data_IF_874889508871
#
_entry.id   IF_874889508871
#
_cell.length_a   1.000
_cell.length_b   1.000
_cell.length_c   1.000
_cell.angle_alpha   90.00
_cell.angle_beta   90.00
_cell.angle_gamma   90.00
#
_symmetry.space_group_name_H-M   'P 1'
#
loop_
_entity.id
_entity.type
_entity.pdbx_description
1 polymer ?
#
# COMPACT_ATOMS: atom_id res chain seq x y z
N UNK A 1 7.08 20.10 -46.90
CA UNK A 1 6.15 21.90 -47.42
C UNK A 1 4.36 21.86 -47.37
N UNK A 2 3.95 22.61 -46.47
CA UNK A 2 2.58 22.63 -46.03
C UNK A 2 2.31 22.81 -47.29
N UNK A 3 0.38 22.34 -47.86
CA UNK A 3 -0.46 23.21 -47.49
C UNK A 3 -1.77 22.43 -48.52
N UNK A 4 -3.15 22.04 -48.02
CA UNK A 4 -4.16 22.21 -48.54
C UNK A 4 -5.40 22.48 -47.70
N UNK A 5 -5.58 23.77 -47.47
CA UNK A 5 -6.96 23.72 -46.99
C UNK A 5 -7.74 23.91 -48.62
N UNK A 6 -8.98 23.49 -48.45
CA UNK A 6 -10.55 24.56 -49.08
C UNK A 6 -11.67 24.27 -48.45
N UNK A 7 -12.10 25.53 -47.57
CA UNK A 7 -13.08 25.96 -47.65
C UNK A 7 -14.80 24.62 -47.45
N UNK A 8 -15.36 25.27 -46.33
CA UNK A 8 -16.34 26.53 -46.25
C UNK A 8 -17.56 25.50 -46.41
N UNK A 9 -19.06 25.57 -45.95
CA UNK A 9 -20.21 26.88 -45.95
C UNK A 9 -20.83 25.65 -45.15
N UNK A 10 -21.83 26.73 -44.47
CA UNK A 10 -23.13 26.74 -43.44
C UNK A 10 -24.26 26.21 -44.22
N UNK A 11 -25.52 25.29 -43.37
CA UNK A 11 -26.43 25.09 -43.32
C UNK A 11 -27.06 24.45 -42.21
N UNK A 12 -27.86 25.47 -40.99
CA UNK A 12 -29.51 25.65 -41.39
C UNK A 12 -30.28 25.06 -40.66
N UNK A 13 -30.49 25.10 -39.58
CA UNK A 13 -31.95 25.03 -38.58
C UNK A 13 -33.26 24.45 -39.15
N UNK A 14 -33.13 23.47 -38.12
CA UNK A 14 -35.37 22.68 -38.13
C UNK A 14 -35.32 23.14 -36.70
N UNK A 15 -36.43 23.79 -36.24
CA UNK A 15 -37.31 24.07 -34.85
C UNK A 15 -38.39 23.91 -34.73
N UNK A 16 -39.15 22.74 -35.07
CA UNK A 16 -40.22 22.31 -34.67
C UNK A 16 -40.32 20.95 -34.01
N UNK A 17 -41.93 20.55 -33.29
CA UNK A 17 -43.04 21.31 -32.65
C UNK A 17 -43.58 20.56 -31.48
N UNK A 18 -44.05 20.92 -30.43
CA UNK A 18 -44.38 21.08 -28.81
C UNK A 18 -45.33 19.93 -29.20
N UNK A 19 -45.37 18.79 -27.77
CA UNK A 19 -46.69 18.24 -27.54
C UNK A 19 -46.49 18.27 -26.14
N UNK A 20 -47.16 19.53 -25.32
CA UNK A 20 -47.47 18.87 -23.84
C UNK A 20 -48.13 17.68 -23.79
N UNK A 21 -47.95 17.05 -22.75
CA UNK A 21 -48.94 16.34 -21.87
C UNK A 21 -47.84 15.94 -20.48
N UNK A 22 -49.13 16.07 -19.50
CA UNK A 22 -49.23 16.45 -18.27
C UNK A 22 -49.00 15.30 -17.24
N UNK A 23 -48.08 15.09 -16.56
CA UNK A 23 -48.64 14.82 -14.57
C UNK A 23 -48.94 13.04 -15.08
N UNK A 24 -47.42 12.74 -14.19
CA UNK A 24 -47.79 11.88 -13.06
C UNK A 24 -46.61 11.96 -11.99
N UNK A 25 -46.93 12.25 -10.95
CA UNK A 25 -45.74 12.51 -9.71
C UNK A 25 -45.32 11.22 -9.09
N UNK A 26 -44.52 11.11 -8.80
CA UNK A 26 -43.36 10.65 -7.81
C UNK A 26 -42.35 9.49 -8.07
N UNK A 27 -40.97 9.82 -7.79
CA UNK A 27 -40.11 8.78 -7.84
C UNK A 27 -39.30 9.13 -8.97
N UNK A 28 -38.19 9.91 -8.70
CA UNK A 28 -37.42 9.97 -9.85
C UNK A 28 -36.24 9.02 -9.45
N UNK A 29 -36.29 8.47 -11.29
CA UNK A 29 -34.56 8.73 -12.06
C UNK A 29 -33.49 8.89 -10.68
N UNK A 30 -32.19 7.74 -10.84
CA UNK A 30 -31.78 7.32 -12.62
C UNK A 30 -30.69 6.22 -11.92
N UNK A 31 -30.41 5.22 -12.60
CA UNK A 31 -29.30 4.17 -12.77
C UNK A 31 -28.57 5.30 -13.66
N UNK A 32 -27.04 4.55 -13.61
CA UNK A 32 -26.18 5.54 -14.79
C UNK A 32 -25.78 6.72 -14.07
N UNK A 33 -25.09 7.45 -13.15
CA UNK A 33 -23.88 8.08 -12.83
C UNK A 33 -22.96 7.14 -11.43
N UNK A 34 -22.54 6.16 -11.97
CA UNK A 34 -21.48 5.94 -10.71
C UNK A 34 -19.89 6.81 -11.30
N UNK A 35 -20.14 7.06 -9.69
CA UNK A 35 -18.68 7.79 -9.42
C UNK A 35 -17.36 6.72 -9.41
N UNK A 36 -16.26 7.30 -9.86
CA UNK A 36 -15.09 5.88 -9.85
C UNK A 36 -14.56 6.01 -8.77
N UNK A 37 -15.21 5.69 -8.06
CA UNK A 37 -15.01 5.30 -6.59
C UNK A 37 -14.09 3.95 -6.27
N UNK A 38 -12.67 3.85 -6.59
CA UNK A 38 -11.79 3.34 -5.64
C UNK A 38 -11.10 3.59 -5.42
N UNK A 39 -11.18 4.04 -3.89
CA UNK A 39 -10.35 4.58 -2.97
C UNK A 39 -11.31 3.91 -1.67
N UNK A 40 -10.44 2.88 -0.85
CA UNK A 40 -10.57 2.00 0.22
C UNK A 40 -11.98 0.89 -0.05
N UNK A 41 -11.66 -0.62 -0.64
CA UNK A 41 -12.36 -1.10 -0.09
C UNK A 41 -12.29 -1.54 0.94
N UNK A 42 -13.22 -1.16 1.91
CA UNK A 42 -13.63 -1.24 3.21
C UNK A 42 -12.61 -3.02 3.05
N UNK A 43 -12.00 -2.94 4.47
CA UNK A 43 -11.35 -4.41 4.73
C UNK A 43 -12.93 -5.19 5.07
N UNK A 44 -12.79 -6.12 4.58
CA UNK A 44 -14.01 -7.07 4.74
C UNK A 44 -14.19 -7.92 6.56
N UNK A 45 -14.71 -7.61 6.55
CA UNK A 45 -14.25 -7.98 8.24
C UNK A 45 -14.26 -8.99 8.30
N UNK A 46 -13.78 -10.16 8.09
CA UNK A 46 -13.76 -11.62 7.69
C UNK A 46 -12.43 -12.44 7.76
N UNK A 47 -11.46 -13.26 8.16
CA UNK A 47 -10.09 -13.40 8.23
C UNK A 47 -9.59 -13.03 6.77
N UNK A 48 -8.18 -12.97 6.42
CA UNK A 48 -7.70 -12.78 5.55
C UNK A 48 -7.82 -14.19 4.96
N UNK A 49 -7.66 -14.37 3.63
CA UNK A 49 -7.77 -15.57 2.70
C UNK A 49 -6.16 -16.25 3.19
N UNK A 50 -6.07 -17.42 3.54
CA UNK A 50 -4.92 -18.25 3.94
C UNK A 50 -4.44 -18.55 2.46
N UNK A 51 -3.71 -17.42 1.54
CA UNK A 51 -3.39 -18.23 0.47
C UNK A 51 -1.97 -16.71 -0.23
N UNK A 52 -1.03 -17.14 -0.89
CA UNK A 52 -0.52 -16.08 -1.33
C UNK A 52 -0.17 -15.10 -2.01
N UNK A 53 -1.79 -14.91 -2.34
CA UNK A 53 -2.10 -13.67 -2.85
C UNK A 53 -2.62 -12.61 -1.69
N UNK A 54 -3.19 -13.43 -0.56
CA UNK A 54 -3.18 -13.05 0.64
C UNK A 54 -2.13 -12.27 1.81
N UNK A 55 -1.37 -13.30 1.58
CA UNK A 55 0.27 -12.84 1.95
C UNK A 55 1.27 -11.95 0.82
N UNK A 56 1.00 -11.81 -0.08
CA UNK A 56 1.31 -10.65 -0.89
C UNK A 56 1.18 -9.15 -1.25
N UNK A 57 -0.45 -9.09 -0.69
CA UNK A 57 -1.31 -8.01 -0.67
C UNK A 57 -1.21 -7.39 1.12
N UNK A 58 -1.08 -8.40 1.90
CA UNK A 58 -0.18 -8.01 4.01
C UNK A 58 1.39 -7.50 3.18
N UNK A 59 2.14 -7.89 2.68
CA UNK A 59 3.74 -7.48 2.99
C UNK A 59 3.40 -6.32 1.93
N UNK A 60 2.94 -6.04 0.82
CA UNK A 60 2.75 -4.84 0.02
C UNK A 60 1.94 -3.49 0.90
N UNK A 61 1.13 -3.84 2.23
CA UNK A 61 0.50 -2.82 2.67
C UNK A 61 1.23 -2.68 3.82
N UNK A 62 2.47 -3.10 4.60
CA UNK A 62 3.28 -3.44 5.01
C UNK A 62 5.14 -2.31 4.79
N UNK A 63 4.67 -2.65 2.86
CA UNK A 63 5.92 -1.95 2.32
C UNK A 63 5.44 -0.54 1.98
N UNK A 64 4.15 -0.38 1.68
CA UNK A 64 3.12 1.20 1.40
C UNK A 64 3.73 1.83 2.82
N UNK A 65 3.30 1.67 4.01
CA UNK A 65 3.14 1.83 4.86
C UNK A 65 4.26 2.97 5.68
N UNK A 66 5.61 1.85 5.55
CA UNK A 66 7.24 2.20 5.65
C UNK A 66 7.64 3.04 4.52
N UNK A 67 7.48 2.70 3.36
CA UNK A 67 7.94 3.83 2.11
C UNK A 67 7.40 5.23 2.53
N UNK A 68 5.81 4.93 2.84
CA UNK A 68 4.67 6.09 3.31
C UNK A 68 5.76 6.99 4.57
N UNK A 69 6.21 6.25 5.35
CA UNK A 69 6.34 6.84 6.65
C UNK A 69 5.87 6.76 7.67
N UNK A 70 4.34 5.68 7.13
CA UNK A 70 3.87 5.12 8.47
C UNK A 70 5.08 4.21 9.49
N UNK A 71 5.26 4.25 10.47
CA UNK A 71 6.43 3.39 10.36
C UNK A 71 5.52 2.93 11.46
N UNK A 72 4.54 3.48 12.27
CA UNK A 72 3.53 3.17 13.51
C UNK A 72 2.61 1.96 12.97
N UNK A 73 2.07 2.11 11.80
CA UNK A 73 0.84 1.17 10.87
C UNK A 73 1.82 0.22 10.84
N UNK A 74 3.04 0.01 10.19
CA UNK A 74 3.94 -0.83 10.02
C UNK A 74 3.99 -1.38 11.01
N UNK A 75 4.69 -1.56 11.99
CA UNK A 75 4.66 -1.84 13.11
C UNK A 75 3.71 -2.67 13.87
N UNK A 76 2.58 -2.37 13.38
CA UNK A 76 0.92 -3.00 13.61
C UNK A 76 1.22 -4.45 13.35
N UNK A 77 1.65 -4.22 11.80
CA UNK A 77 1.11 -5.70 10.96
C UNK A 77 2.41 -6.33 11.33
N UNK A 78 3.30 -6.25 11.92
CA UNK A 78 4.33 -7.44 12.42
C UNK A 78 3.49 -8.16 13.43
N UNK A 79 4.51 -9.74 13.54
CA UNK A 79 4.08 -10.68 14.03
C UNK A 79 3.38 -10.13 15.57
N UNK A 80 3.12 -10.95 16.65
CA UNK A 80 2.91 -11.23 17.81
C UNK A 80 4.24 -11.33 18.55
N UNK A 81 5.15 -12.26 17.92
CA UNK A 81 6.82 -11.97 18.03
C UNK A 81 7.35 -11.43 17.97
N UNK A 82 7.17 -10.93 17.11
CA UNK A 82 7.92 -9.07 16.54
C UNK A 82 7.76 -7.87 17.51
N UNK A 83 6.10 -7.80 17.89
CA UNK A 83 6.02 -6.54 18.41
C UNK A 83 6.31 -6.83 20.14
N UNK A 84 6.38 -8.16 20.38
CA UNK A 84 7.27 -8.81 21.89
C UNK A 84 8.98 -8.14 21.38
N UNK A 85 9.62 -8.24 20.77
CA UNK A 85 10.59 -8.45 20.47
C UNK A 85 11.23 -6.93 20.15
N UNK A 86 10.13 -5.90 19.60
CA UNK A 86 10.59 -4.23 19.74
C UNK A 86 9.21 -3.66 19.80
N UNK A 87 10.08 -3.00 20.56
CA UNK A 87 8.53 -1.67 21.16
C UNK A 87 8.70 -0.65 19.81
N UNK A 88 7.02 -0.54 20.07
CA UNK A 88 6.65 0.55 18.64
C UNK A 88 7.07 1.91 18.84
N UNK A 89 7.44 2.31 20.26
CA UNK A 89 8.28 4.03 20.38
C UNK A 89 9.78 3.50 19.66
N UNK A 90 10.46 2.78 19.98
CA UNK A 90 11.99 2.42 19.74
C UNK A 90 11.65 2.28 17.95
N UNK A 91 10.89 1.10 17.53
CA UNK A 91 10.61 1.03 16.09
C UNK A 91 9.99 2.38 15.32
N UNK A 92 9.48 3.10 15.87
CA UNK A 92 8.89 4.41 15.25
C UNK A 92 10.10 5.60 14.91
N UNK A 93 10.73 5.57 16.10
CA UNK A 93 11.94 6.50 16.55
C UNK A 93 12.63 6.08 15.69
N UNK A 94 13.87 5.13 15.46
CA UNK A 94 15.02 4.69 14.56
C UNK A 94 14.39 4.50 13.52
N UNK A 95 13.21 4.49 12.99
CA UNK A 95 12.55 4.19 11.79
C UNK A 95 12.81 5.82 10.82
N UNK A 96 12.23 6.94 11.94
CA UNK A 96 12.03 8.12 11.61
C UNK A 96 13.00 8.86 10.95
N UNK A 97 14.23 8.48 12.51
CA UNK A 97 15.36 9.36 12.19
C UNK A 97 15.93 8.46 11.02
N UNK A 98 16.56 7.03 10.43
CA UNK A 98 16.90 6.93 9.75
C UNK A 98 16.63 6.00 8.29
N UNK A 99 15.09 5.87 7.90
CA UNK A 99 14.71 4.88 6.99
C UNK A 99 14.51 5.70 5.64
N UNK A 100 14.33 5.30 4.39
CA UNK A 100 14.35 6.00 3.44
C UNK A 100 12.84 5.87 3.18
N UNK A 101 11.77 7.53 3.47
CA UNK A 101 10.69 7.60 2.95
C UNK A 101 10.66 7.84 1.55
N UNK A 102 9.31 7.79 1.15
CA UNK A 102 9.21 8.14 -0.52
C UNK A 102 10.04 7.15 -1.46
N UNK A 103 10.69 6.40 -1.13
CA UNK A 103 10.69 5.17 -2.14
C UNK A 103 10.32 3.72 -2.01
N UNK A 104 9.48 3.60 -3.45
CA UNK A 104 8.46 2.60 -3.52
C UNK A 104 9.26 1.15 -3.04
N UNK A 105 8.93 0.15 -2.02
CA UNK A 105 9.19 -1.22 -2.01
C UNK A 105 8.67 -2.41 -2.93
N UNK A 106 9.12 -2.48 -3.99
CA UNK A 106 7.91 -3.52 -4.51
C UNK A 106 9.04 -4.99 -4.99
N UNK A 107 7.09 -5.79 -4.58
CA UNK A 107 7.32 -7.14 -4.03
C UNK A 107 7.37 -7.52 -5.53
N UNK A 108 8.47 -8.79 -5.44
CA UNK A 108 8.69 -9.28 -7.00
C UNK A 108 8.61 -10.62 -7.04
N UNK A 109 8.53 -11.07 -6.09
CA UNK A 109 7.84 -12.67 -6.06
C UNK A 109 7.36 -13.03 -4.67
N UNK A 110 6.53 -14.39 -4.57
CA UNK A 110 6.51 -14.52 -3.24
C UNK A 110 5.95 -16.42 -3.33
N UNK A 111 6.37 -17.07 -2.47
CA UNK A 111 6.27 -18.53 -2.56
C UNK A 111 5.50 -18.48 -0.92
N UNK A 112 4.80 -19.87 -1.20
CA UNK A 112 3.88 -20.29 -0.08
C UNK A 112 5.50 -21.26 0.57
N UNK A 113 5.44 -21.27 2.19
CA UNK A 113 5.99 -22.11 2.81
C UNK A 113 5.18 -23.16 3.76
N UNK A 114 4.46 -24.00 3.03
CA UNK A 114 3.64 -24.73 4.37
C UNK A 114 2.01 -23.45 4.21
N UNK A 115 1.29 -23.85 5.31
CA UNK A 115 -0.06 -23.07 5.41
C UNK A 115 -0.32 -21.64 5.61
N UNK A 116 0.69 -21.75 6.81
CA UNK A 116 0.55 -20.72 7.45
C UNK A 116 1.94 -19.32 7.42
N UNK A 117 2.69 -19.90 6.07
CA UNK A 117 3.74 -19.05 5.96
C UNK A 117 3.79 -18.94 4.76
N UNK A 118 4.76 -17.86 4.24
CA UNK A 118 4.99 -17.65 2.77
C UNK A 118 6.32 -16.61 2.87
N UNK A 119 7.10 -16.82 1.90
CA UNK A 119 8.37 -15.97 1.99
C UNK A 119 8.42 -14.92 0.50
N UNK A 120 8.36 -13.75 1.03
CA UNK A 120 8.09 -12.69 -0.48
C UNK A 120 9.46 -11.59 -0.53
N UNK A 121 9.87 -11.57 -1.57
CA UNK A 121 11.14 -10.85 -2.38
C UNK A 121 10.92 -9.20 -2.64
N UNK A 122 10.91 -8.61 -2.21
CA UNK A 122 10.52 -7.38 -2.46
C UNK A 122 12.43 -6.34 -2.94
N UNK A 123 11.40 -5.05 -3.33
CA UNK A 123 13.33 -4.42 -4.30
C UNK A 123 13.00 -3.18 -3.79
N UNK A 124 13.96 -2.73 -3.14
CA UNK A 124 13.77 -1.14 -2.97
C UNK A 124 15.23 -0.29 -3.65
N UNK A 125 14.73 0.18 -4.66
CA UNK A 125 16.27 0.39 -5.88
C UNK A 125 16.83 -0.61 -6.10
N UNK A 126 18.07 -0.83 -5.92
CA UNK A 126 18.49 -2.16 -6.92
C UNK A 126 18.77 -3.46 -5.50
N UNK A 127 18.36 -3.15 -4.33
CA UNK A 127 18.72 -4.11 -3.21
C UNK A 127 17.38 -4.68 -3.01
N UNK A 128 17.72 -5.98 -3.42
CA UNK A 128 16.55 -7.35 -3.09
C UNK A 128 16.47 -7.43 -1.69
N UNK A 129 15.73 -8.02 -0.90
CA UNK A 129 15.44 -8.47 0.73
C UNK A 129 14.47 -9.78 0.39
N UNK A 130 14.52 -10.77 1.09
CA UNK A 130 13.52 -11.59 1.47
C UNK A 130 12.73 -11.60 2.88
N UNK A 131 11.50 -11.39 2.88
CA UNK A 131 10.31 -11.46 4.25
C UNK A 131 9.49 -12.54 4.19
N UNK A 132 9.94 -12.75 5.64
CA UNK A 132 9.16 -14.33 6.09
C UNK A 132 7.57 -13.43 6.54
N UNK A 133 6.26 -13.69 5.75
CA UNK A 133 4.78 -13.61 6.20
C UNK A 133 4.27 -15.02 6.89
N UNK A 134 3.65 -14.67 8.11
CA UNK A 134 3.31 -15.70 8.75
C UNK A 134 2.01 -15.23 8.92
N UNK A 135 1.00 -16.53 8.61
CA UNK A 135 -0.58 -16.48 9.19
C UNK A 135 -1.17 -16.49 11.24
N UNK A 136 -1.40 -15.52 11.39
CA UNK A 136 -1.77 -15.30 12.56
C UNK A 136 -2.64 -14.65 13.03
N UNK A 137 -3.83 -14.87 13.91
CA UNK A 137 -5.13 -14.22 14.37
C UNK A 137 -5.86 -13.86 13.53
N UNK A 138 -5.92 -14.75 12.62
CA UNK A 138 -6.67 -14.55 11.10
C UNK A 138 -6.11 -13.15 10.05
N UNK A 139 -4.77 -13.02 10.52
CA UNK A 139 -4.31 -12.02 9.51
C UNK A 139 -2.89 -12.21 8.80
N UNK A 140 -2.27 -12.17 7.90
CA UNK A 140 -1.46 -12.24 7.66
C UNK A 140 -0.33 -11.37 8.21
N UNK A 141 1.23 -11.38 9.03
CA UNK A 141 1.78 -10.90 9.77
C UNK A 141 3.10 -10.56 9.08
N UNK A 142 3.75 -9.49 9.38
CA UNK A 142 5.58 -9.74 8.71
C UNK A 142 6.43 -10.31 10.12
N UNK A 143 6.96 -10.96 9.62
CA UNK A 143 7.92 -11.38 10.99
C UNK A 143 9.81 -10.80 10.43
N UNK A 144 9.82 -9.93 11.74
CA UNK A 144 11.02 -9.06 11.06
C UNK A 144 12.46 -9.82 11.67
N UNK A 145 13.30 -9.65 10.42
CA UNK A 145 14.22 -10.08 10.72
C UNK A 145 15.11 -10.25 11.16
N UNK A 146 16.02 -11.27 11.69
CA UNK A 146 16.46 -11.23 13.11
C UNK A 146 17.74 -10.24 13.35
N UNK A 147 18.25 -10.07 12.12
CA UNK A 147 19.44 -9.50 12.17
C UNK A 147 18.82 -7.98 12.65
N UNK A 148 17.24 -7.51 11.87
CA UNK A 148 16.82 -6.09 12.31
C UNK A 148 17.01 -6.37 13.94
N UNK A 149 16.00 -7.49 14.35
CA UNK A 149 15.84 -7.57 16.25
C UNK A 149 16.77 -7.28 16.77
N UNK A 150 18.68 -7.54 16.39
CA UNK A 150 19.39 -7.55 17.27
C UNK A 150 19.63 -6.36 17.19
N UNK A 151 19.45 -5.31 16.35
CA UNK A 151 19.66 -3.65 16.47
C UNK A 151 19.12 -3.04 17.34
N UNK A 152 17.49 -3.44 17.10
CA UNK A 152 16.40 -3.01 17.85
C UNK A 152 16.70 -3.32 19.78
N UNK A 153 17.56 -4.21 19.82
CA UNK A 153 17.70 -4.79 21.33
C UNK A 153 18.51 -3.65 21.85
N UNK A 154 19.16 -3.20 21.11
CA UNK A 154 20.28 -2.11 21.67
C UNK A 154 19.46 -0.83 22.10
N UNK A 155 18.24 -0.48 21.72
CA UNK A 155 17.12 0.78 22.10
C UNK A 155 17.20 1.63 20.85
N UNK A 156 16.70 2.24 20.56
CA UNK A 156 16.71 3.42 19.65
C UNK A 156 17.62 4.09 19.37
N UNK A 157 18.20 4.85 20.38
CA UNK A 157 19.42 6.06 20.12
C UNK A 157 20.45 5.41 20.22
N UNK A 158 20.57 4.24 20.79
CA UNK A 158 22.00 3.44 19.89
C UNK A 158 22.26 2.49 18.86
N UNK A 159 20.58 2.13 18.06
CA UNK A 159 20.42 1.93 16.91
C UNK A 159 20.61 2.90 16.11
N UNK A 160 20.55 4.06 16.22
CA UNK A 160 20.65 5.25 15.39
C UNK A 160 21.99 6.12 15.19
N UNK A 161 23.01 5.75 16.53
CA UNK A 161 23.97 6.57 16.32
C UNK A 161 24.57 5.23 15.89
N UNK A 162 24.55 3.93 15.84
CA UNK A 162 25.39 2.66 15.56
C UNK A 162 25.16 2.43 13.84
N UNK A 163 24.04 3.29 13.38
CA UNK A 163 23.54 3.32 11.88
C UNK A 163 24.14 4.54 11.02
N UNK A 164 24.07 5.49 12.05
CA UNK A 164 25.28 6.90 11.21
C UNK A 164 26.52 7.11 11.39
N UNK A 165 26.69 6.00 12.29
CA UNK A 165 28.73 5.41 12.26
C UNK A 165 28.74 4.81 11.01
N UNK A 166 27.57 3.45 10.74
CA UNK A 166 27.97 2.89 9.42
C UNK A 166 27.77 3.50 8.11
N UNK A 167 27.36 4.38 7.96
CA UNK A 167 26.26 5.14 6.90
C UNK A 167 25.75 4.93 6.57
N UNK A 168 24.53 4.10 7.05
CA UNK A 168 23.58 3.34 6.76
C UNK A 168 21.82 4.15 7.12
N UNK A 169 22.20 4.69 7.74
CA UNK A 169 21.33 5.98 8.25
C UNK A 169 20.93 6.82 7.07
N UNK A 170 19.84 7.35 6.80
CA UNK A 170 19.56 7.87 5.24
C UNK A 170 19.44 8.84 5.08
N UNK A 171 18.82 9.55 6.63
CA UNK A 171 18.66 10.83 7.13
C UNK A 171 19.55 11.39 8.12
N UNK A 172 21.02 10.67 7.68
CA UNK A 172 21.91 10.83 9.08
C UNK A 172 22.42 12.67 9.11
#
# INVERSE_FOLDING_TARGET
MNHNHPFRRAGALVLAAVAALAFTSACSDDAENAPAGNAAAAAAGGPEPKSIEGARAAAQTVFDRFSGGDFGGAWEMYTAAGKAAISKADYVKLNEACSRKGLAIQLTSARMEGEDKAVVIAKQLVAAQSYTMVYEQNAWKLEPAKEGLALYAKGADKAIAAQKKAGTCANA
#
